data_IF_532643022263
#
_entry.id   IF_532643022263
#
_cell.length_a   1.000
_cell.length_b   1.000
_cell.length_c   1.000
_cell.angle_alpha   90.00
_cell.angle_beta   90.00
_cell.angle_gamma   90.00
#
_symmetry.space_group_name_H-M   'P 1'
#
loop_
_entity.id
_entity.type
_entity.pdbx_description
1 polymer ?
#
# COMPACT_ATOMS: atom_id res chain seq x y z
N UNK A 1 -6.92 23.69 23.76
CA UNK A 1 -5.33 23.98 23.35
C UNK A 1 -4.93 23.09 22.49
N UNK A 2 -4.65 23.52 21.26
CA UNK A 2 -4.15 22.74 19.94
C UNK A 2 -2.92 22.56 20.19
N UNK A 3 -2.35 21.39 20.33
CA UNK A 3 -0.91 21.67 20.66
C UNK A 3 -0.53 21.56 19.17
N UNK A 4 0.62 22.30 19.21
CA UNK A 4 1.18 22.73 17.45
C UNK A 4 2.47 21.92 17.09
N UNK A 5 2.06 21.00 16.07
CA UNK A 5 2.94 19.75 15.45
C UNK A 5 4.58 20.80 15.79
N UNK A 6 5.63 19.67 16.21
CA UNK A 6 6.74 20.21 16.05
C UNK A 6 7.67 18.87 15.73
N UNK A 7 8.04 19.78 14.23
CA UNK A 7 9.37 19.05 13.03
C UNK A 7 9.89 18.64 13.93
N UNK A 8 10.81 18.65 14.85
CA UNK A 8 12.63 18.43 15.45
C UNK A 8 11.76 16.31 16.40
N UNK A 9 10.88 16.11 15.66
CA UNK A 9 10.59 14.90 16.58
C UNK A 9 9.56 13.95 15.93
N UNK A 10 9.01 14.43 14.96
CA UNK A 10 8.60 13.40 13.75
C UNK A 10 9.92 13.72 12.42
N UNK A 11 10.74 12.57 12.67
CA UNK A 11 11.85 12.44 11.81
C UNK A 11 11.21 11.01 11.27
N UNK A 12 10.00 12.26 10.05
CA UNK A 12 9.77 11.26 8.76
C UNK A 12 11.13 9.74 8.06
N UNK A 13 10.99 9.11 8.71
CA UNK A 13 12.24 7.72 8.17
C UNK A 13 11.71 7.53 6.74
N UNK A 14 11.98 7.52 5.69
CA UNK A 14 11.64 6.69 4.36
C UNK A 14 13.24 5.77 4.95
N UNK A 15 12.60 4.06 5.21
CA UNK A 15 13.65 2.98 5.67
C UNK A 15 13.55 2.72 3.64
N UNK A 16 13.19 3.65 2.81
CA UNK A 16 14.09 3.61 1.37
C UNK A 16 15.81 3.24 1.42
N UNK A 17 15.57 2.17 0.99
CA UNK A 17 17.79 1.65 0.89
C UNK A 17 17.44 2.85 0.02
N UNK A 18 18.98 3.88 0.36
CA UNK A 18 19.47 4.66 -0.62
C UNK A 18 20.07 3.48 -1.47
N UNK A 19 19.89 4.17 -3.03
CA UNK A 19 20.62 3.44 -4.04
C UNK A 19 19.90 2.08 -4.52
N UNK A 20 19.13 1.87 -3.45
CA UNK A 20 18.53 0.38 -4.21
C UNK A 20 17.32 0.53 -5.43
N UNK A 21 18.15 0.00 -6.55
CA UNK A 21 16.67 -0.28 -7.22
C UNK A 21 15.55 -0.40 -7.50
N UNK A 22 14.71 -0.39 -7.41
CA UNK A 22 12.58 -0.71 -7.15
C UNK A 22 12.64 -1.70 -8.38
N UNK A 23 13.13 -1.27 -9.62
CA UNK A 23 12.92 -2.06 -10.66
C UNK A 23 13.54 -3.43 -10.74
N UNK A 24 14.31 -3.84 -9.71
CA UNK A 24 14.56 -5.28 -9.89
C UNK A 24 14.02 -6.29 -9.71
N UNK A 25 14.47 -6.88 -10.39
CA UNK A 25 13.64 -8.82 -10.03
C UNK A 25 13.81 -9.53 -8.47
N UNK A 26 12.58 -9.60 -8.06
CA UNK A 26 12.73 -9.95 -6.60
C UNK A 26 11.70 -9.80 -5.80
N UNK A 27 11.57 -10.23 -4.70
CA UNK A 27 10.82 -10.45 -3.78
C UNK A 27 10.66 -9.47 -2.68
N UNK A 28 9.44 -8.78 -2.47
CA UNK A 28 9.11 -7.45 -1.61
C UNK A 28 8.09 -7.59 -0.51
N UNK A 29 8.40 -7.27 0.77
CA UNK A 29 7.50 -7.25 1.71
C UNK A 29 7.54 -5.79 1.85
N UNK A 30 6.07 -5.89 2.21
CA UNK A 30 5.47 -4.09 2.03
C UNK A 30 4.53 -4.38 3.13
N UNK A 31 4.29 -3.32 4.14
CA UNK A 31 3.60 -3.11 5.00
C UNK A 31 2.32 -1.49 5.00
N UNK A 32 1.38 -1.79 4.72
CA UNK A 32 0.40 0.04 4.55
C UNK A 32 -0.58 0.04 5.52
N UNK A 33 -0.68 1.05 6.35
CA UNK A 33 -1.28 1.45 7.12
C UNK A 33 -2.52 2.25 6.61
N UNK A 34 -3.34 1.84 7.11
CA UNK A 34 -4.65 3.14 6.88
C UNK A 34 -4.53 4.18 7.92
N UNK A 35 -5.14 5.21 7.06
CA UNK A 35 -4.92 6.33 7.15
C UNK A 35 -5.93 6.63 9.22
N UNK A 36 -4.72 7.88 9.59
CA UNK A 36 -4.89 7.98 11.57
C UNK A 36 -5.02 6.05 12.34
N UNK A 37 -4.62 5.24 11.02
CA UNK A 37 -5.04 3.49 12.40
C UNK A 37 -6.11 3.03 12.30
N UNK A 38 -7.49 3.57 12.03
CA UNK A 38 -8.46 3.20 12.24
C UNK A 38 -9.06 1.98 11.19
N UNK A 39 -10.04 1.41 12.56
CA UNK A 39 -9.97 -0.15 12.48
C UNK A 39 -10.65 -0.41 10.91
N UNK A 40 -10.72 -0.14 9.59
CA UNK A 40 -11.65 -0.11 8.64
C UNK A 40 -12.07 -0.99 8.08
N UNK A 41 -10.95 -2.58 8.08
CA UNK A 41 -11.34 -3.56 7.61
C UNK A 41 -11.80 -4.68 8.07
N UNK A 42 -12.07 -4.46 9.59
CA UNK A 42 -12.76 -5.66 10.34
C UNK A 42 -12.29 -5.77 11.71
N UNK A 43 -12.35 -6.87 12.24
CA UNK A 43 -12.18 -6.99 13.61
C UNK A 43 -10.89 -8.31 13.51
N UNK A 44 -10.39 -8.74 14.39
CA UNK A 44 -9.21 -9.79 15.35
C UNK A 44 -10.48 -10.73 15.80
N UNK A 45 -10.73 -12.03 15.53
CA UNK A 45 -11.60 -12.57 16.97
C UNK A 45 -10.85 -14.20 17.13
N UNK A 46 -10.91 -13.99 18.15
CA UNK A 46 -10.05 -15.77 18.46
C UNK A 46 -8.72 -15.37 17.89
N UNK A 47 -8.14 -14.55 17.70
CA UNK A 47 -6.59 -14.26 16.53
C UNK A 47 -6.74 -14.74 15.00
N UNK A 48 -8.02 -15.28 14.68
CA UNK A 48 -8.71 -15.08 13.31
C UNK A 48 -8.94 -13.38 12.80
N UNK A 49 -8.53 -12.99 11.64
CA UNK A 49 -9.17 -11.93 10.86
C UNK A 49 -10.40 -12.28 10.45
N UNK A 50 -11.50 -11.49 10.58
CA UNK A 50 -12.48 -11.55 10.03
C UNK A 50 -12.71 -10.14 9.41
N UNK A 51 -12.69 -10.09 8.14
CA UNK A 51 -12.87 -9.23 7.13
C UNK A 51 -13.99 -8.54 7.37
N UNK A 52 -14.68 -7.20 7.08
CA UNK A 52 -16.06 -6.83 6.69
C UNK A 52 -15.71 -6.57 5.15
N UNK A 53 -17.23 -5.85 4.61
CA UNK A 53 -17.28 -5.56 3.15
C UNK A 53 -16.03 -4.86 2.68
N UNK A 54 -15.64 -3.50 3.54
CA UNK A 54 -14.70 -2.70 3.27
C UNK A 54 -13.12 -3.57 2.98
N UNK A 55 -12.74 -4.36 4.05
CA UNK A 55 -11.71 -5.42 3.65
C UNK A 55 -11.82 -6.37 2.55
N UNK A 56 -12.77 -7.17 2.49
CA UNK A 56 -13.03 -7.95 0.86
C UNK A 56 -12.95 -7.02 -0.10
N UNK A 57 -13.12 -5.96 0.14
CA UNK A 57 -13.47 -4.49 -1.85
C UNK A 57 -11.81 -4.84 -1.47
N UNK A 58 -10.58 -4.52 -0.45
CA UNK A 58 -9.39 -4.38 -0.54
C UNK A 58 -8.22 -5.60 -0.87
N UNK A 59 -8.82 -6.57 -0.26
CA UNK A 59 -8.53 -8.05 -0.86
C UNK A 59 -8.32 -8.56 -2.02
N UNK A 60 -9.75 -8.23 -2.66
CA UNK A 60 -9.78 -7.93 -4.23
C UNK A 60 -9.40 -7.15 -5.40
N UNK A 61 -8.82 -5.83 -4.59
CA UNK A 61 -8.20 -5.07 -4.97
C UNK A 61 -6.45 -5.34 -5.17
N UNK A 62 -6.65 -6.38 -4.14
CA UNK A 62 -4.67 -6.75 -3.76
C UNK A 62 -4.70 -7.89 -5.35
N UNK A 63 -5.50 -8.51 -5.30
CA UNK A 63 -5.60 -9.78 -6.07
C UNK A 63 -5.85 -9.72 -7.27
N UNK A 64 -6.30 -8.12 -7.64
CA UNK A 64 -6.25 -7.69 -9.34
C UNK A 64 -4.65 -7.07 -9.62
N UNK A 65 -4.08 -6.74 -8.96
CA UNK A 65 -2.53 -6.36 -8.91
C UNK A 65 -2.20 -6.77 -10.51
N UNK A 66 -1.83 -8.40 -10.43
CA UNK A 66 -1.84 -9.03 -11.68
C UNK A 66 -2.42 -9.12 -12.96
N UNK A 67 -3.81 -8.52 -12.49
CA UNK A 67 -4.18 -8.34 -13.97
C UNK A 67 -3.91 -7.08 -14.88
N UNK A 68 -3.00 -5.90 -13.91
CA UNK A 68 -2.19 -4.79 -14.67
C UNK A 68 -1.15 -5.17 -14.59
N UNK A 69 -0.42 -5.65 -13.66
CA UNK A 69 1.14 -5.81 -14.00
C UNK A 69 1.17 -7.14 -13.87
N UNK A 70 1.22 -7.77 -15.80
CA UNK A 70 1.60 -9.32 -15.79
C UNK A 70 3.09 -9.75 -14.74
N UNK A 71 3.81 -8.74 -15.02
CA UNK A 71 5.04 -8.92 -14.28
C UNK A 71 5.38 -9.23 -12.86
N UNK A 72 4.28 -9.05 -12.24
CA UNK A 72 4.45 -9.50 -10.66
C UNK A 72 3.39 -10.76 -10.34
N UNK A 73 4.22 -11.35 -9.69
CA UNK A 73 3.16 -12.48 -8.47
C UNK A 73 2.66 -11.75 -7.11
N UNK A 74 2.10 -12.68 -6.72
CA UNK A 74 1.40 -12.43 -5.38
C UNK A 74 2.10 -13.19 -4.04
N UNK A 75 2.58 -13.25 -3.32
CA UNK A 75 2.15 -14.64 -2.23
C UNK A 75 1.83 -14.30 -1.09
N UNK A 76 2.45 -14.65 0.37
CA UNK A 76 1.62 -14.65 1.48
C UNK A 76 1.29 -13.07 1.69
N UNK A 77 -0.12 -13.07 2.41
CA UNK A 77 -0.77 -11.65 2.50
C UNK A 77 -1.86 -11.40 3.46
N UNK A 78 -1.93 -10.40 4.36
CA UNK A 78 -2.63 -10.67 5.13
C UNK A 78 -3.96 -9.04 5.35
N UNK A 79 -4.71 -8.68 5.07
CA UNK A 79 -5.50 -7.35 5.72
C UNK A 79 -5.66 -7.73 7.00
N UNK A 80 -5.12 -6.89 7.78
CA UNK A 80 -5.86 -6.32 8.97
C UNK A 80 -6.55 -5.45 9.56
N UNK A 81 -7.04 -5.32 10.55
CA UNK A 81 -8.31 -4.37 10.99
C UNK A 81 -7.52 -2.73 10.18
N UNK A 82 -6.70 -2.40 10.28
CA UNK A 82 -5.86 -0.66 10.34
C UNK A 82 -4.47 -0.95 9.36
N UNK A 83 -4.35 -2.26 8.89
CA UNK A 83 -3.08 -2.21 7.68
C UNK A 83 -3.03 -3.61 6.76
N UNK A 84 -2.11 -3.40 5.99
CA UNK A 84 -1.91 -4.17 4.99
C UNK A 84 -0.58 -5.14 5.60
N UNK A 85 -0.55 -6.10 5.17
CA UNK A 85 0.83 -6.40 4.81
C UNK A 85 1.11 -7.78 3.67
N UNK A 86 1.65 -7.65 2.77
CA UNK A 86 1.73 -8.74 1.69
C UNK A 86 3.71 -8.61 0.87
N UNK A 87 3.55 -9.91 0.64
CA UNK A 87 4.73 -10.45 -0.44
C UNK A 87 4.35 -10.10 -1.59
N UNK A 88 5.18 -9.75 -3.01
CA UNK A 88 4.99 -9.20 -4.04
C UNK A 88 6.15 -10.02 -4.70
N UNK A 89 6.69 -10.40 -5.74
CA UNK A 89 7.79 -10.56 -6.31
C UNK A 89 7.67 -9.88 -7.94
N UNK A 90 8.62 -9.26 -8.10
CA UNK A 90 8.45 -8.30 -9.52
C UNK A 90 9.44 -9.21 -10.44
N UNK A 91 8.84 -9.63 -11.57
CA UNK A 91 9.93 -10.80 -12.49
C UNK A 91 10.54 -9.96 -13.36
N UNK A 92 11.69 -9.86 -13.24
CA UNK A 92 12.35 -9.12 -14.59
C UNK A 92 12.33 -10.10 -15.66
N UNK A 93 12.46 -9.45 -16.89
CA UNK A 93 12.49 -9.95 -18.49
C UNK A 93 13.25 -11.11 -18.61
N UNK A 94 12.61 -12.41 -18.71
CA UNK A 94 13.31 -13.79 -19.23
C UNK A 94 14.16 -13.22 -20.45
N UNK A 95 15.33 -13.22 -20.22
CA UNK A 95 16.57 -13.30 -21.30
C UNK A 95 16.94 -12.40 -22.21
N UNK A 96 16.76 -10.73 -21.49
CA UNK A 96 16.97 -9.75 -22.38
C UNK A 96 18.48 -9.18 -21.99
N UNK A 97 19.43 -9.00 -22.74
CA UNK A 97 20.82 -7.99 -22.11
C UNK A 97 19.59 -6.94 -22.27
N UNK A 98 20.41 -5.68 -21.49
CA UNK A 98 20.37 -4.38 -21.27
C UNK A 98 20.11 -3.78 -22.73
N UNK A 99 18.93 -3.80 -23.24
CA UNK A 99 18.41 -2.77 -24.33
C UNK A 99 17.15 -1.74 -24.01
N UNK A 100 17.34 -0.28 -23.93
CA UNK A 100 16.28 1.18 -23.97
C UNK A 100 14.86 0.42 -24.52
N UNK A 101 14.34 1.25 -23.38
CA UNK A 101 13.13 1.58 -23.51
C UNK A 101 11.91 1.87 -24.66
N UNK A 102 10.78 0.91 -23.88
CA UNK A 102 9.58 1.05 -24.48
C UNK A 102 8.57 1.16 -23.45
N UNK A 103 8.11 1.83 -23.28
CA UNK A 103 6.79 2.63 -22.80
C UNK A 103 5.32 1.80 -23.11
N UNK A 104 4.71 1.26 -22.75
CA UNK A 104 3.81 0.63 -22.73
C UNK A 104 2.30 1.80 -22.51
N UNK A 105 2.01 2.77 -23.59
CA UNK A 105 0.91 3.37 -23.05
C UNK A 105 -0.32 3.22 -22.29
N UNK A 106 -0.28 3.81 -21.32
CA UNK A 106 -1.31 3.80 -20.90
C UNK A 106 -2.50 4.29 -21.42
N UNK A 107 -3.52 3.36 -22.01
CA UNK A 107 -4.38 4.01 -22.82
C UNK A 107 -5.69 4.77 -21.92
N UNK A 108 -5.92 5.92 -22.68
CA UNK A 108 -6.71 6.66 -22.47
C UNK A 108 -8.19 5.83 -22.60
N UNK A 109 -8.86 6.22 -22.13
CA UNK A 109 -10.12 5.88 -22.25
C UNK A 109 -11.00 7.32 -21.24
N UNK A 110 -10.76 8.38 -21.65
CA UNK A 110 -11.86 9.27 -21.69
C UNK A 110 -13.13 9.11 -22.51
N UNK A 111 -14.15 10.20 -22.26
CA UNK A 111 -14.67 11.38 -21.69
C UNK A 111 -16.07 11.37 -21.32
N UNK A 112 -16.66 12.25 -20.58
CA UNK A 112 -17.08 13.15 -20.13
C UNK A 112 -18.52 13.19 -19.45
N UNK A 113 -18.90 14.61 -17.96
CA UNK A 113 -18.85 16.03 -18.41
C UNK A 113 -19.34 16.44 -17.14
N UNK A 114 -18.83 17.47 -16.77
CA UNK A 114 -19.01 18.71 -16.17
C UNK A 114 -19.97 18.43 -14.18
N UNK A 115 -19.08 18.44 -13.38
CA UNK A 115 -19.60 19.96 -12.42
C UNK A 115 -18.85 20.67 -12.05
N UNK A 116 -18.68 21.75 -11.59
CA UNK A 116 -18.26 22.87 -11.06
C UNK A 116 -18.18 23.19 -9.87
N UNK A 117 -17.39 22.95 -8.89
CA UNK A 117 -17.75 23.00 -7.26
C UNK A 117 -16.44 23.90 -7.02
N UNK A 118 -16.08 25.33 -7.04
CA UNK A 118 -15.11 26.17 -6.18
C UNK A 118 -15.59 25.66 -4.73
N UNK A 119 -15.01 25.10 -3.94
CA UNK A 119 -14.39 25.49 -2.73
C UNK A 119 -12.89 25.93 -1.85
N UNK A 120 -13.28 26.33 -1.23
CA UNK A 120 -12.10 27.62 -0.44
C UNK A 120 -10.92 26.91 -0.11
N UNK A 121 -9.69 27.63 -0.24
CA UNK A 121 -7.99 27.20 -0.47
C UNK A 121 -8.16 26.87 1.41
N UNK A 122 -7.87 25.44 1.65
CA UNK A 122 -7.29 25.05 2.86
C UNK A 122 -5.81 24.29 2.08
N UNK A 123 -4.69 24.35 2.91
CA UNK A 123 -2.97 24.11 2.36
C UNK A 123 -2.91 23.01 1.67
N UNK A 124 -2.60 22.86 0.75
CA UNK A 124 -2.33 21.85 -1.02
C UNK A 124 -1.22 20.87 0.24
N UNK A 125 -1.32 19.98 0.87
CA UNK A 125 -0.71 18.70 1.24
C UNK A 125 0.19 18.23 0.13
N UNK A 126 0.53 18.99 -1.18
CA UNK A 126 1.47 17.81 -1.98
C UNK A 126 2.23 17.00 -1.53
N UNK A 127 2.22 16.37 -2.46
CA UNK A 127 2.84 14.88 -2.53
C UNK A 127 4.29 15.81 -3.12
N UNK A 128 5.52 15.40 -1.95
CA UNK A 128 6.98 15.75 -2.73
C UNK A 128 7.66 14.65 -3.78
N UNK A 129 6.65 13.44 -4.27
CA UNK A 129 6.48 12.57 -5.54
C UNK A 129 6.58 14.07 -6.82
N UNK A 130 7.09 14.99 -6.95
CA UNK A 130 7.13 15.05 -8.24
C UNK A 130 7.99 15.16 -9.35
N UNK A 131 8.19 13.71 -9.53
CA UNK A 131 8.73 12.95 -10.35
C UNK A 131 7.88 11.74 -10.40
N UNK A 132 7.56 11.66 -11.79
CA UNK A 132 6.66 9.99 -12.04
C UNK A 132 6.77 9.03 -11.37
N UNK A 133 6.41 8.09 -11.07
CA UNK A 133 6.91 7.06 -10.70
C UNK A 133 7.12 6.29 -11.86
N UNK A 134 8.56 5.54 -11.74
CA UNK A 134 8.30 4.73 -13.21
C UNK A 134 7.73 3.81 -13.15
N UNK A 135 7.35 3.15 -14.45
CA UNK A 135 5.95 2.21 -14.92
C UNK A 135 6.77 0.79 -14.31
N UNK A 136 5.79 -0.07 -13.66
CA UNK A 136 6.83 -1.33 -13.13
C UNK A 136 7.53 -1.54 -11.59
N UNK A 137 7.50 0.17 -11.64
CA UNK A 137 8.11 0.07 -10.40
C UNK A 137 7.10 -0.35 -8.85
N UNK A 138 7.93 -1.13 -8.06
CA UNK A 138 7.26 -1.12 -6.60
C UNK A 138 6.36 -0.64 -5.83
N UNK A 139 7.09 1.45 -6.38
CA UNK A 139 5.92 2.22 -5.92
C UNK A 139 4.70 2.85 -7.20
N UNK A 140 5.14 2.26 -8.29
CA UNK A 140 4.47 2.34 -9.67
C UNK A 140 2.67 1.20 -8.78
N UNK A 141 3.12 0.09 -8.75
CA UNK A 141 2.10 -1.02 -8.43
C UNK A 141 1.82 -0.64 -7.30
N UNK A 142 2.31 -0.60 -5.78
CA UNK A 142 1.69 0.07 -4.70
C UNK A 142 1.04 1.39 -4.90
N UNK A 143 1.33 2.43 -5.30
CA UNK A 143 0.33 3.74 -5.57
C UNK A 143 -0.86 3.18 -6.99
N UNK A 144 -1.44 1.97 -7.76
CA UNK A 144 -2.35 1.69 -7.75
C UNK A 144 -2.84 1.09 -7.46
N UNK A 145 -2.65 0.14 -6.59
CA UNK A 145 -3.34 -0.21 -5.04
C UNK A 145 -4.15 0.59 -4.61
N UNK A 146 -3.24 1.12 -3.97
CA UNK A 146 -4.03 2.41 -3.21
C UNK A 146 -5.16 3.12 -3.94
N UNK A 147 -4.54 3.77 -4.87
CA UNK A 147 -5.56 4.63 -5.92
C UNK A 147 -7.04 3.24 -6.49
N UNK A 148 -6.70 2.23 -6.72
CA UNK A 148 -7.80 1.57 -7.16
C UNK A 148 -9.05 1.20 -5.83
N UNK A 149 -8.32 0.44 -4.52
CA UNK A 149 -8.76 0.17 -3.62
C UNK A 149 -9.86 1.59 -2.76
N UNK A 150 -8.92 2.79 -2.82
CA UNK A 150 -9.08 4.22 -1.98
C UNK A 150 -10.23 4.30 -2.91
N UNK A 151 -10.83 4.59 -4.14
CA UNK A 151 -11.86 4.77 -5.51
C UNK A 151 -13.14 3.64 -5.12
N UNK A 152 -12.73 2.70 -4.80
CA UNK A 152 -13.54 1.27 -4.69
C UNK A 152 -14.51 1.49 -2.79
N UNK A 153 -13.46 1.72 -2.11
CA UNK A 153 -14.02 1.69 -0.43
C UNK A 153 -14.71 2.79 -0.73
N UNK A 154 -14.41 4.32 -1.10
CA UNK A 154 -14.87 5.45 -0.40
C UNK A 154 -16.29 5.22 -1.15
N UNK A 155 -16.52 4.75 -2.93
CA UNK A 155 -18.01 4.55 -3.45
C UNK A 155 -19.01 3.62 -2.15
N UNK A 156 -18.06 2.40 -1.57
CA UNK A 156 -18.62 1.72 -0.90
C UNK A 156 -19.35 2.18 0.22
N UNK A 157 -18.52 3.27 0.93
CA UNK A 157 -19.16 4.37 2.34
C UNK A 157 -19.90 5.43 2.06
N UNK A 158 -20.32 5.77 0.84
CA UNK A 158 -20.62 6.86 0.44
C UNK A 158 -20.27 8.31 0.66
N UNK A 159 -18.54 8.10 0.48
CA UNK A 159 -18.22 9.01 1.51
C UNK A 159 -16.82 9.28 0.66
N UNK A 160 -16.64 9.94 -1.02
CA UNK A 160 -15.85 10.40 -2.06
C UNK A 160 -14.82 11.15 -1.12
N UNK A 161 -13.84 10.81 -1.82
CA UNK A 161 -12.72 12.06 -0.79
C UNK A 161 -11.44 12.00 -0.19
N UNK A 162 -12.12 10.98 1.29
CA UNK A 162 -11.25 10.88 2.22
C UNK A 162 -10.30 9.59 2.18
N UNK A 163 -9.24 9.91 2.71
CA UNK A 163 -8.06 8.77 2.64
C UNK A 163 -8.67 7.64 3.15
N UNK A 164 -8.05 6.47 2.42
CA UNK A 164 -8.09 5.10 2.95
C UNK A 164 -6.63 4.56 3.56
N UNK A 165 -5.41 4.98 2.81
CA UNK A 165 -4.15 4.74 3.25
C UNK A 165 -3.71 5.87 3.48
N UNK A 166 -2.35 5.51 4.44
CA UNK A 166 -1.58 6.56 4.70
C UNK A 166 -0.69 6.79 3.55
N UNK A 167 0.09 7.96 3.54
CA UNK A 167 1.18 8.35 2.46
C UNK A 167 1.72 7.10 2.08
N UNK A 168 2.40 7.04 2.67
CA UNK A 168 4.25 6.18 2.88
C UNK A 168 3.52 4.95 2.91
N UNK A 169 4.41 3.91 2.99
CA UNK A 169 4.36 2.49 3.07
C UNK A 169 5.95 1.79 3.83
N UNK A 170 5.69 0.97 4.39
CA UNK A 170 7.61 0.38 4.85
C UNK A 170 7.72 -1.09 3.72
N UNK A 171 8.86 -0.63 3.39
CA UNK A 171 9.20 -1.94 2.32
C UNK A 171 10.35 -2.76 3.43
N UNK A 172 10.58 -4.11 2.41
CA UNK A 172 11.85 -4.70 2.84
C UNK A 172 12.09 -5.57 1.34
N UNK A 173 13.54 -5.50 1.02
CA UNK A 173 13.61 -6.67 0.00
C UNK A 173 14.18 -7.81 0.57
N UNK A 174 13.17 -9.26 0.10
CA UNK A 174 13.39 -10.26 0.86
C UNK A 174 15.06 -10.66 0.06
N UNK A 175 15.65 -11.25 0.80
CA UNK A 175 17.21 -11.64 0.89
C UNK A 175 17.28 -13.12 0.35
N UNK A 176 16.63 -13.99 0.54
CA UNK A 176 17.20 -15.03 0.46
C UNK A 176 15.90 -16.38 1.16
N UNK A 177 15.78 -17.37 0.48
CA UNK A 177 14.50 -18.24 1.15
C UNK A 177 14.20 -18.70 2.43
N UNK A 178 15.48 -18.12 3.27
CA UNK A 178 14.73 -18.04 4.82
C UNK A 178 14.53 -17.35 5.68
N UNK A 179 14.42 -15.62 4.70
CA UNK A 179 13.68 -14.06 5.10
C UNK A 179 12.91 -14.76 4.12
N UNK A 180 12.23 -15.18 3.14
CA UNK A 180 10.89 -15.05 2.53
C UNK A 180 10.15 -16.26 3.65
N UNK A 181 11.21 -17.44 3.96
CA UNK A 181 10.42 -18.06 5.00
C UNK A 181 9.75 -17.61 6.40
N UNK A 182 11.03 -16.80 6.49
CA UNK A 182 10.21 -15.86 8.17
C UNK A 182 9.02 -14.92 7.69
N UNK A 183 9.08 -14.33 6.41
CA UNK A 183 8.23 -13.56 6.19
C UNK A 183 6.65 -13.95 6.15
N UNK A 184 6.83 -15.33 5.59
CA UNK A 184 5.15 -15.33 5.33
C UNK A 184 5.10 -15.70 6.88
N UNK A 185 5.68 -16.80 7.55
CA UNK A 185 5.08 -17.20 8.83
C UNK A 185 5.17 -15.93 9.84
N UNK A 186 5.80 -15.14 9.42
CA UNK A 186 5.23 -13.21 10.42
C UNK A 186 3.85 -13.17 9.69
N UNK A 187 3.81 -12.88 8.19
CA UNK A 187 2.38 -12.68 8.04
C UNK A 187 1.16 -13.57 8.05
N UNK A 188 1.20 -14.79 8.41
CA UNK A 188 0.06 -16.14 8.45
C UNK A 188 0.19 -15.92 10.05
N UNK A 189 1.14 -15.56 11.28
CA UNK A 189 1.06 -15.33 12.54
C UNK A 189 0.27 -13.94 13.05
N UNK A 190 0.24 -12.70 12.15
CA UNK A 190 -0.21 -11.84 12.43
C UNK A 190 -1.19 -11.24 12.83
N UNK A 191 -2.67 -11.99 12.38
CA UNK A 191 -4.21 -12.21 13.55
C UNK A 191 -3.96 -12.45 14.98
N UNK A 192 -3.07 -14.06 15.32
CA UNK A 192 -2.97 -14.40 16.54
C UNK A 192 -1.95 -13.18 17.41
N UNK A 193 -1.34 -12.42 16.55
CA UNK A 193 -0.12 -11.03 17.22
C UNK A 193 -1.00 -10.04 17.62
N UNK A 194 -2.39 -10.00 16.59
CA UNK A 194 -2.78 -8.74 17.00
C UNK A 194 -2.63 -7.56 18.56
N UNK A 195 -3.07 -8.51 18.85
CA UNK A 195 -3.23 -8.33 20.69
C UNK A 195 -2.16 -7.05 21.36
N UNK A 196 -1.12 -7.92 20.64
CA UNK A 196 0.55 -7.33 20.99
C UNK A 196 1.39 -6.45 19.63
N UNK A 197 0.32 -6.34 18.64
CA UNK A 197 0.81 -5.07 17.45
C UNK A 197 0.70 -3.87 18.30
N UNK A 198 1.75 -2.95 17.74
CA UNK A 198 2.19 -1.40 18.14
C UNK A 198 1.30 -0.51 17.71
N UNK A 199 0.13 -1.28 16.33
CA UNK A 199 -0.50 -0.37 15.55
C UNK A 199 -1.88 -0.67 15.76
N UNK A 200 -2.28 -1.77 16.81
CA UNK A 200 -3.22 -1.97 17.21
C UNK A 200 -3.88 -0.68 18.67
N UNK A 201 -4.75 0.07 17.54
CA UNK A 201 -4.95 1.54 18.82
C UNK A 201 -5.27 0.89 20.67
N UNK A 202 -5.72 -0.06 21.07
CA UNK A 202 -5.41 -0.50 22.18
C UNK A 202 -4.33 -0.12 22.77
N UNK A 203 -3.19 -0.33 22.10
CA UNK A 203 -1.92 -0.65 22.27
C UNK A 203 -1.02 0.92 22.37
N UNK A 204 -1.69 2.16 21.57
CA UNK A 204 -1.28 3.32 21.19
C UNK A 204 -1.63 3.72 22.15
N UNK A 205 -0.05 4.54 23.00
CA UNK A 205 0.27 4.90 24.56
C UNK A 205 0.45 4.50 25.57
N UNK A 206 0.61 3.35 25.29
CA UNK A 206 1.38 2.06 26.07
C UNK A 206 2.55 2.24 26.71
#
# INVERSE_FOLDING_TARGET
MKETYNPDIHHRRSIRLREYDYRNAGAYFVTICVFQRECLFGEVVDGEMRLNGLGLAAEACWQAITNHFPNVQLDEFVIMPNHFHGIMDIIGPVGAKQGSSASPGFGDNGIIDGDSCKGEAGEAFASPLRDGTVSGSLGAILQNFKSVSTRKINKMRDNPGCPVWQRNYYEHVVRDETDLANIRKYIANNPLKWDLDENNPVNAGK
#
